data_IF_323365174943
#
_entry.id   IF_323365174943
#
_cell.length_a   1.000
_cell.length_b   1.000
_cell.length_c   1.000
_cell.angle_alpha   90.00
_cell.angle_beta   90.00
_cell.angle_gamma   90.00
#
_symmetry.space_group_name_H-M   'P 1'
#
loop_
_entity.id
_entity.type
_entity.pdbx_description
1 polymer ?
#
# COMPACT_ATOMS: atom_id res chain seq x y z
N UNK A 1 13.55 22.85 13.36
CA UNK A 1 13.60 20.86 12.94
C UNK A 1 15.07 20.08 13.32
N UNK A 2 14.70 19.73 14.71
CA UNK A 2 15.80 19.35 15.10
C UNK A 2 15.95 17.95 14.26
N UNK A 3 17.17 17.42 13.33
CA UNK A 3 17.58 16.44 12.74
C UNK A 3 17.89 15.20 13.55
N UNK A 4 16.55 13.98 13.88
CA UNK A 4 16.84 12.98 14.31
C UNK A 4 18.01 12.06 13.30
N UNK A 5 18.88 11.60 13.60
CA UNK A 5 19.81 10.73 12.56
C UNK A 5 18.67 9.59 12.53
N UNK A 6 18.89 8.73 11.45
CA UNK A 6 18.13 7.85 10.77
C UNK A 6 18.54 6.62 11.60
N UNK A 7 17.92 5.87 11.69
CA UNK A 7 18.30 4.47 12.84
C UNK A 7 18.40 3.64 11.95
N UNK A 8 19.68 2.72 12.40
CA UNK A 8 20.33 1.85 11.85
C UNK A 8 19.51 0.39 11.25
N UNK A 9 18.59 0.61 10.32
CA UNK A 9 17.70 -0.18 10.36
C UNK A 9 16.41 -1.27 10.50
N UNK A 10 17.13 -1.10 11.94
CA UNK A 10 16.28 -1.97 13.15
C UNK A 10 15.37 -1.33 13.99
N UNK A 11 15.71 0.00 14.34
CA UNK A 11 15.32 1.03 15.12
C UNK A 11 14.33 2.14 14.37
N UNK A 12 13.08 2.55 14.40
CA UNK A 12 12.36 4.10 14.05
C UNK A 12 13.48 4.96 14.82
N UNK A 13 13.06 6.32 14.53
CA UNK A 13 13.25 7.23 15.10
C UNK A 13 13.07 7.79 16.22
N UNK A 14 13.43 8.29 17.22
CA UNK A 14 12.69 9.25 18.47
C UNK A 14 12.00 10.42 17.66
N UNK A 15 10.50 10.34 18.39
CA UNK A 15 9.81 11.02 17.91
C UNK A 15 9.11 12.65 18.66
N UNK A 16 9.30 13.48 18.34
CA UNK A 16 9.03 14.56 19.17
C UNK A 16 7.76 14.53 19.11
N UNK A 17 6.44 15.80 19.95
CA UNK A 17 5.57 15.64 20.08
C UNK A 17 4.81 15.87 18.89
N UNK A 18 5.18 16.92 18.12
CA UNK A 18 4.18 17.10 16.85
C UNK A 18 4.56 16.15 15.72
N UNK A 19 5.94 15.14 15.59
CA UNK A 19 5.80 14.10 14.94
C UNK A 19 4.96 12.89 15.42
N UNK A 20 4.47 12.94 16.48
CA UNK A 20 3.92 12.10 17.17
C UNK A 20 2.26 12.30 16.52
N UNK A 21 1.98 13.40 16.97
CA UNK A 21 0.50 13.73 16.35
C UNK A 21 0.40 13.43 14.84
N UNK A 22 1.27 14.07 13.98
CA UNK A 22 1.29 13.92 12.83
C UNK A 22 0.85 12.18 12.31
N UNK A 23 1.78 11.08 13.43
CA UNK A 23 1.60 9.67 13.00
C UNK A 23 0.20 9.52 13.16
N UNK A 24 -0.42 10.02 14.33
CA UNK A 24 -2.07 9.98 14.75
C UNK A 24 -2.93 10.10 13.95
N UNK A 25 -2.66 11.17 13.33
CA UNK A 25 -3.43 11.69 11.72
C UNK A 25 -3.64 11.14 11.27
N UNK A 26 -2.52 10.48 10.45
CA UNK A 26 -2.29 9.60 9.46
C UNK A 26 -2.64 8.06 9.87
N UNK A 27 -2.50 7.74 10.87
CA UNK A 27 -3.43 6.59 12.05
C UNK A 27 -4.25 6.39 12.00
N UNK A 28 -5.08 7.41 11.96
CA UNK A 28 -6.78 7.55 12.15
C UNK A 28 -7.57 7.80 10.90
N UNK A 29 -6.82 8.57 9.57
CA UNK A 29 -7.29 8.50 8.51
C UNK A 29 -7.01 7.17 8.00
N UNK A 30 -6.19 6.25 8.22
CA UNK A 30 -5.95 4.67 7.29
C UNK A 30 -7.22 4.42 8.38
N UNK A 31 -7.68 3.94 10.17
CA UNK A 31 -8.22 3.41 10.12
C UNK A 31 -10.34 3.80 10.56
N UNK A 32 -10.12 5.19 9.84
CA UNK A 32 -11.45 5.42 9.38
C UNK A 32 -12.22 5.51 8.23
N UNK A 33 -10.73 4.88 7.50
CA UNK A 33 -11.16 5.17 5.84
C UNK A 33 -11.80 3.34 5.67
N UNK A 34 -12.78 3.47 4.81
CA UNK A 34 -13.70 2.13 4.50
C UNK A 34 -13.25 1.95 3.37
N UNK A 35 -12.88 2.59 2.15
CA UNK A 35 -13.11 2.00 1.08
C UNK A 35 -12.23 3.26 0.11
N UNK A 36 -11.67 3.04 -0.95
CA UNK A 36 -10.94 3.98 -2.23
C UNK A 36 -11.09 3.32 -3.55
N UNK A 37 -11.77 4.05 -4.26
CA UNK A 37 -11.62 4.07 -5.40
C UNK A 37 -10.55 5.21 -6.50
N UNK A 38 -9.95 4.22 -7.30
CA UNK A 38 -9.19 5.73 -8.60
C UNK A 38 -8.73 5.10 -9.74
N UNK A 39 -7.69 5.77 -10.25
CA UNK A 39 -6.80 5.63 -10.98
C UNK A 39 -4.90 5.59 -10.52
N UNK A 40 -3.74 4.53 -10.62
CA UNK A 40 -3.01 5.40 -10.69
C UNK A 40 -2.08 5.17 -12.06
N UNK A 41 -0.87 5.53 -11.57
CA UNK A 41 0.81 5.04 -12.48
C UNK A 41 1.70 4.27 -11.50
N UNK A 42 1.80 3.68 -12.05
CA UNK A 42 3.29 3.04 -11.19
C UNK A 42 4.52 3.15 -11.89
N UNK A 43 5.47 3.12 -11.38
CA UNK A 43 6.49 3.45 -11.84
C UNK A 43 7.63 2.61 -11.08
N UNK A 44 8.04 1.53 -11.81
CA UNK A 44 9.07 0.58 -11.06
C UNK A 44 10.14 0.92 -11.31
N UNK A 45 11.52 -0.08 -10.62
CA UNK A 45 12.86 0.64 -10.32
C UNK A 45 13.65 0.53 -11.19
N UNK A 46 13.08 -0.20 -12.86
CA UNK A 46 13.61 0.41 -14.05
C UNK A 46 13.01 1.06 -15.13
N UNK A 47 12.24 2.15 -14.26
CA UNK A 47 11.36 3.30 -14.71
C UNK A 47 10.29 2.83 -15.96
N UNK A 48 10.16 1.87 -15.86
CA UNK A 48 8.82 1.31 -16.50
C UNK A 48 7.56 1.65 -15.68
N UNK A 49 6.74 2.31 -16.58
CA UNK A 49 4.92 3.12 -16.38
C UNK A 49 4.07 2.34 -16.89
N UNK A 50 3.39 1.62 -15.85
CA UNK A 50 2.19 0.75 -15.70
C UNK A 50 0.90 1.88 -15.29
N UNK A 51 -0.03 1.93 -15.36
CA UNK A 51 -1.10 2.95 -15.46
C UNK A 51 -2.35 1.15 -15.31
N UNK A 52 -3.35 2.36 -14.28
CA UNK A 52 -5.25 1.73 -14.29
C UNK A 52 -5.66 1.86 -13.38
N UNK A 53 -6.50 0.87 -12.93
CA UNK A 53 -7.66 1.35 -12.19
C UNK A 53 -7.43 0.79 -10.76
N UNK A 54 -7.70 1.08 -9.54
CA UNK A 54 -7.54 0.61 -7.98
C UNK A 54 -8.26 0.75 -7.36
N UNK A 55 -8.83 -0.61 -6.67
CA UNK A 55 -10.07 -0.50 -5.37
C UNK A 55 -9.17 -1.00 -4.31
N UNK A 56 -9.59 -0.27 -2.86
CA UNK A 56 -9.76 -0.82 -1.62
C UNK A 56 -10.67 -0.60 -1.03
N UNK A 57 -10.96 -1.81 0.06
CA UNK A 57 -11.82 -2.01 1.12
C UNK A 57 -11.08 -2.51 1.73
N UNK A 58 -11.43 -1.74 3.45
CA UNK A 58 -10.88 -2.41 4.08
C UNK A 58 -11.78 -3.18 4.94
N UNK A 59 -11.41 -4.18 6.00
CA UNK A 59 -10.08 -4.51 6.00
C UNK A 59 -9.04 -5.51 5.29
N UNK A 60 -8.15 -4.94 4.65
CA UNK A 60 -7.24 -5.78 4.05
C UNK A 60 -7.59 -6.29 2.06
N UNK A 61 -8.49 -5.61 1.65
CA UNK A 61 -8.97 -5.82 0.11
C UNK A 61 -8.19 -4.62 -0.57
N UNK A 62 -7.74 -5.58 -1.56
CA UNK A 62 -7.58 -4.29 -2.59
C UNK A 62 -7.50 -4.87 -3.84
N UNK A 63 -7.37 -4.08 -5.12
CA UNK A 63 -7.59 -4.93 -6.60
C UNK A 63 -6.84 -3.56 -7.57
N UNK A 64 -5.45 -4.32 -8.43
CA UNK A 64 -5.35 -3.11 -9.24
C UNK A 64 -5.40 -3.91 -10.79
N UNK A 65 -6.16 -3.02 -11.26
CA UNK A 65 -6.35 -3.52 -12.51
C UNK A 65 -5.57 -3.01 -13.51
N UNK A 66 -4.89 -3.68 -14.11
CA UNK A 66 -3.36 -2.60 -15.09
C UNK A 66 -4.44 -2.62 -16.14
N UNK A 67 -3.54 -1.12 -17.07
CA UNK A 67 -4.32 -0.92 -18.51
C UNK A 67 -3.32 -1.94 -19.68
N UNK A 68 -4.13 -1.84 -20.31
CA UNK A 68 -3.49 -2.48 -21.19
C UNK A 68 -2.02 -1.78 -21.82
N UNK A 69 -1.04 -2.25 -22.63
CA UNK A 69 -0.55 -3.89 -23.16
C UNK A 69 -0.50 -4.68 -21.89
N UNK A 70 -0.59 -3.78 -20.50
CA UNK A 70 -0.19 -5.31 -19.53
C UNK A 70 -1.33 -5.40 -19.03
N UNK A 71 -1.11 -7.08 -18.89
CA UNK A 71 -2.23 -7.87 -18.53
C UNK A 71 -2.15 -8.41 -17.03
N UNK A 72 -1.70 -7.27 -16.25
CA UNK A 72 -1.56 -7.74 -14.85
C UNK A 72 -2.38 -7.57 -13.97
N UNK A 73 -3.03 -8.51 -13.31
CA UNK A 73 -3.93 -7.93 -12.28
C UNK A 73 -3.10 -8.21 -10.73
N UNK A 74 -3.66 -7.66 -10.03
CA UNK A 74 -3.16 -7.49 -8.29
C UNK A 74 -4.14 -7.75 -7.37
N UNK A 75 -4.55 -8.66 -6.46
CA UNK A 75 -5.54 -8.58 -5.89
C UNK A 75 -5.50 -8.94 -4.51
N UNK A 76 -6.32 -8.26 -3.64
CA UNK A 76 -5.53 -8.90 -1.95
C UNK A 76 -6.92 -9.30 -1.49
N UNK A 77 -7.07 -10.40 -1.08
CA UNK A 77 -8.69 -11.02 -0.46
C UNK A 77 -8.90 -11.03 0.90
N UNK A 78 -8.01 -10.15 1.18
CA UNK A 78 -7.60 -9.76 2.57
C UNK A 78 -6.66 -10.56 3.79
N UNK A 79 -6.50 -11.83 3.02
CA UNK A 79 -5.37 -12.94 3.85
C UNK A 79 -4.47 -13.25 2.75
N UNK A 80 -4.47 -13.24 1.80
CA UNK A 80 -3.57 -13.23 0.06
C UNK A 80 -3.48 -12.33 -0.37
N UNK A 81 -2.21 -12.07 -1.12
CA UNK A 81 -2.08 -11.04 -2.02
C UNK A 81 -1.85 -11.52 -3.56
N UNK A 82 -2.36 -11.70 -4.17
CA UNK A 82 -1.76 -12.80 -5.77
C UNK A 82 -1.48 -11.64 -6.79
N UNK A 83 -0.61 -11.76 -7.03
CA UNK A 83 -0.32 -10.94 -8.53
C UNK A 83 -0.35 -11.99 -9.73
N UNK A 84 -1.18 -11.68 -10.45
CA UNK A 84 -1.40 -12.42 -12.00
C UNK A 84 -0.94 -11.76 -13.08
N UNK A 85 -0.20 -12.83 -13.73
CA UNK A 85 -0.37 -11.76 -15.19
C UNK A 85 -1.26 -12.99 -16.06
N UNK A 86 -1.81 -12.27 -16.86
CA UNK A 86 -2.77 -13.40 -17.79
C UNK A 86 -2.26 -13.98 -18.98
N UNK A 87 -1.23 -13.17 -19.52
CA UNK A 87 -0.34 -13.58 -20.86
C UNK A 87 0.53 -14.82 -20.76
N UNK A 88 1.06 -14.49 -19.46
CA UNK A 88 1.57 -16.04 -18.95
C UNK A 88 1.29 -17.19 -18.32
N UNK A 89 -0.26 -16.34 -18.06
CA UNK A 89 -0.92 -17.39 -16.70
C UNK A 89 -0.34 -18.25 -15.67
N UNK A 90 0.27 -17.25 -15.13
CA UNK A 90 0.90 -17.56 -13.92
C UNK A 90 0.78 -16.40 -12.94
N UNK A 91 0.96 -16.98 -11.51
CA UNK A 91 0.87 -16.49 -10.35
C UNK A 91 1.78 -16.31 -9.19
N UNK A 92 2.03 -15.23 -8.81
CA UNK A 92 2.39 -15.11 -7.23
C UNK A 92 1.69 -15.01 -6.77
N UNK A 93 2.02 -15.71 -5.02
CA UNK A 93 0.88 -15.91 -4.19
C UNK A 93 1.67 -15.32 -3.25
N UNK A 94 1.36 -14.52 -1.75
CA UNK A 94 2.45 -14.27 -0.47
C UNK A 94 1.02 -14.17 0.68
N UNK A 95 1.21 -14.49 1.48
CA UNK A 95 -0.14 -13.93 2.65
C UNK A 95 0.36 -12.42 3.01
N UNK A 96 -0.97 -11.86 2.94
CA UNK A 96 -0.53 -10.43 3.14
C UNK A 96 0.01 -9.95 4.08
N UNK A 97 0.02 -10.37 5.70
CA UNK A 97 0.95 -10.05 6.49
C UNK A 97 1.90 -9.95 6.58
N UNK A 98 2.53 -10.80 5.30
CA UNK A 98 4.35 -10.43 4.78
C UNK A 98 4.21 -9.11 4.41
N UNK A 99 3.53 -8.43 3.64
CA UNK A 99 4.07 -7.13 3.32
C UNK A 99 3.49 -6.27 4.27
N UNK A 100 3.96 -5.38 3.80
CA UNK A 100 3.92 -3.50 4.36
C UNK A 100 2.34 -3.09 4.46
N UNK A 101 2.05 -3.58 3.19
CA UNK A 101 0.85 -3.16 3.06
C UNK A 101 -0.72 -3.34 4.17
N UNK A 102 -0.04 -4.25 5.25
CA UNK A 102 -0.53 -4.81 6.16
C UNK A 102 -1.00 -3.70 7.41
N UNK A 103 0.16 -3.21 7.78
CA UNK A 103 -0.17 -1.46 8.39
C UNK A 103 -0.96 -0.78 8.13
N UNK A 104 -1.60 -0.40 7.20
CA UNK A 104 -3.06 0.32 6.62
C UNK A 104 -3.74 0.20 6.32
N UNK A 105 -3.98 -1.55 6.27
CA UNK A 105 -5.32 -2.20 5.72
C UNK A 105 -5.58 -2.94 6.52
N UNK A 106 -4.70 -3.51 8.22
CA UNK A 106 -5.32 -4.34 8.69
C UNK A 106 -6.65 -3.79 9.56
N UNK A 107 -7.57 -4.33 10.10
CA UNK A 107 -8.72 -4.20 11.22
C UNK A 107 -8.57 -3.02 11.79
N UNK A 108 -7.39 -2.98 12.49
CA UNK A 108 -7.05 -2.23 13.66
C UNK A 108 -5.76 -1.83 13.08
N UNK A 109 -5.79 -0.29 12.46
CA UNK A 109 -4.80 0.27 12.48
C UNK A 109 -4.62 1.65 13.54
N UNK A 110 -3.16 0.92 13.95
CA UNK A 110 -2.22 1.89 15.08
C UNK A 110 -0.60 1.19 14.47
N UNK A 111 -0.35 2.74 14.18
CA UNK A 111 1.36 3.03 13.09
C UNK A 111 2.11 3.01 14.34
N UNK A 112 1.75 3.65 15.33
CA UNK A 112 2.94 3.87 16.49
C UNK A 112 3.09 2.62 17.25
N UNK A 113 2.11 1.65 17.38
CA UNK A 113 2.12 0.37 17.83
C UNK A 113 3.12 -0.47 16.80
N UNK A 114 2.38 -0.72 15.49
CA UNK A 114 2.75 -1.82 15.25
C UNK A 114 4.00 -1.49 14.21
N UNK A 115 4.41 -0.28 13.85
CA UNK A 115 5.36 0.23 12.81
C UNK A 115 6.41 0.78 13.78
N UNK A 116 7.65 0.79 12.88
CA UNK A 116 8.91 1.60 13.01
C UNK A 116 8.94 2.85 12.02
N UNK A 117 8.86 4.13 13.20
CA UNK A 117 8.52 5.06 12.40
C UNK A 117 9.86 5.51 11.45
N UNK A 118 10.41 5.65 10.23
CA UNK A 118 11.37 5.86 9.79
C UNK A 118 11.77 7.19 9.70
N UNK A 119 10.57 7.74 8.96
CA UNK A 119 10.67 9.14 8.48
C UNK A 119 9.28 9.81 8.61
N UNK A 120 9.28 11.35 9.27
CA UNK A 120 7.99 11.96 9.39
C UNK A 120 8.62 13.40 9.19
N UNK A 121 7.75 13.90 7.92
CA UNK A 121 7.87 15.40 7.46
C UNK A 121 6.24 15.68 7.23
N UNK A 122 6.39 16.87 7.36
CA UNK A 122 5.47 18.04 6.84
C UNK A 122 6.03 19.42 6.37
N UNK A 123 5.53 19.27 4.86
CA UNK A 123 6.10 20.34 4.31
C UNK A 123 4.82 20.92 3.49
N UNK A 124 4.17 22.34 3.77
CA UNK A 124 3.34 23.01 3.25
C UNK A 124 2.26 22.48 3.65
N UNK A 125 1.83 21.25 2.10
CA UNK A 125 0.51 20.80 2.43
C UNK A 125 0.22 19.62 2.11
N UNK A 126 1.99 18.82 2.74
CA UNK A 126 2.11 17.44 2.18
C UNK A 126 2.53 16.72 3.50
N UNK A 127 1.93 15.60 4.03
CA UNK A 127 2.69 14.60 5.44
C UNK A 127 3.52 13.70 4.39
N UNK A 128 4.46 13.21 4.90
CA UNK A 128 5.24 12.19 4.70
C UNK A 128 5.51 11.56 4.98
N UNK A 129 5.13 9.89 5.30
CA UNK A 129 5.87 9.10 6.43
C UNK A 129 6.53 7.81 5.69
N UNK A 130 7.54 7.38 6.47
CA UNK A 130 8.24 6.26 5.45
C UNK A 130 7.93 5.30 7.43
N UNK A 131 8.08 4.17 6.80
CA UNK A 131 7.50 2.85 7.66
C UNK A 131 7.84 1.78 7.15
N UNK A 132 8.68 0.67 8.18
CA UNK A 132 8.84 -0.45 8.75
C UNK A 132 8.19 -1.22 9.29
N UNK A 133 7.37 -2.28 9.26
CA UNK A 133 6.57 -3.47 9.84
C UNK A 133 8.02 -3.83 10.74
N UNK A 134 7.11 -3.71 12.00
CA UNK A 134 8.06 -3.93 13.44
C UNK A 134 8.35 -5.59 13.50
N UNK A 135 7.36 -6.64 12.73
CA UNK A 135 7.14 -8.41 12.33
C UNK A 135 8.25 -8.44 11.80
N UNK A 136 9.49 -9.26 11.52
CA UNK A 136 10.43 -9.68 11.36
C UNK A 136 10.19 -10.78 9.87
N UNK A 137 8.94 -10.95 9.75
CA UNK A 137 8.24 -11.98 8.91
C UNK A 137 7.65 -10.81 7.81
N UNK A 138 7.84 -9.21 7.72
CA UNK A 138 7.41 -8.81 6.99
C UNK A 138 9.04 -7.45 6.29
N UNK A 139 9.39 -8.14 5.51
CA UNK A 139 10.68 -7.46 4.93
C UNK A 139 10.14 -5.69 4.42
N UNK A 140 11.18 -4.86 3.77
CA UNK A 140 10.84 -4.07 3.78
C UNK A 140 10.09 -2.90 3.79
N UNK A 141 9.85 -1.80 3.25
CA UNK A 141 9.35 -0.17 3.58
C UNK A 141 8.77 -0.03 2.66
N UNK A 142 7.39 1.23 3.53
CA UNK A 142 6.12 1.96 2.92
C UNK A 142 6.70 3.40 3.00
N UNK A 143 6.71 4.28 2.29
CA UNK A 143 6.74 5.41 2.20
C UNK A 143 5.38 5.61 1.76
N UNK A 144 4.96 6.64 2.54
CA UNK A 144 3.31 6.93 2.32
C UNK A 144 2.87 8.77 1.85
N UNK A 145 2.80 9.19 1.51
CA UNK A 145 2.54 10.72 0.96
C UNK A 145 0.87 11.23 0.60
N UNK A 146 1.12 12.08 1.95
CA UNK A 146 -0.72 12.70 1.47
C UNK A 146 -0.78 13.72 1.98
N UNK A 147 -1.81 14.38 1.03
CA UNK A 147 -2.43 15.72 0.78
C UNK A 147 -2.92 15.84 2.12
N UNK A 148 -2.80 17.53 2.48
CA UNK A 148 -3.88 17.47 3.83
C UNK A 148 -4.83 19.11 3.37
N UNK A 149 -4.81 18.77 2.15
CA UNK A 149 -5.73 20.56 1.58
C UNK A 149 -6.33 19.74 0.27
N UNK A 150 -7.75 19.63 0.07
CA UNK A 150 -9.06 20.26 0.96
C UNK A 150 -8.77 19.93 2.13
N UNK A 151 -8.64 18.32 1.99
CA UNK A 151 -8.73 17.30 3.36
C UNK A 151 -7.89 16.62 2.75
N UNK A 152 -7.47 15.63 4.27
CA UNK A 152 -6.24 14.37 4.33
C UNK A 152 -6.60 13.38 3.03
N UNK A 153 -5.77 13.30 2.22
CA UNK A 153 -6.07 12.27 1.21
C UNK A 153 -4.31 11.74 0.60
N UNK A 154 -4.63 10.65 0.59
CA UNK A 154 -3.25 9.72 0.30
C UNK A 154 -2.51 10.15 -1.15
N UNK A 155 -1.90 10.15 -0.96
CA UNK A 155 -1.61 10.63 -3.04
C UNK A 155 -0.59 10.14 -3.79
N UNK A 156 0.32 9.20 -2.79
CA UNK A 156 1.42 7.83 -3.35
C UNK A 156 1.93 7.51 -2.25
N UNK A 157 2.14 6.54 -2.42
CA UNK A 157 3.16 5.63 -1.29
C UNK A 157 4.69 4.81 -2.41
N UNK A 158 5.31 4.79 -1.89
CA UNK A 158 6.75 4.19 -2.19
C UNK A 158 7.04 3.01 -1.65
N UNK A 159 7.28 1.69 -2.28
CA UNK A 159 7.26 0.41 -1.31
C UNK A 159 8.55 0.40 -1.65
N UNK A 160 9.91 -0.16 -0.62
CA UNK A 160 11.14 -0.78 -0.89
C UNK A 160 10.90 -2.58 -0.71
N UNK A 161 11.58 -3.38 -1.59
CA UNK A 161 11.62 -4.82 -0.93
C UNK A 161 12.86 -4.81 -0.54
N UNK A 162 13.16 -6.29 0.31
CA UNK A 162 14.22 -7.07 0.90
C UNK A 162 15.59 -6.14 -0.08
N UNK A 163 15.55 -6.18 -1.40
CA UNK A 163 16.86 -6.08 -1.96
C UNK A 163 17.03 -4.38 -1.86
N UNK A 164 15.88 -3.58 -1.70
CA UNK A 164 16.07 -2.48 -1.98
C UNK A 164 15.63 -1.80 -2.96
N UNK A 165 14.56 -2.40 -4.27
CA UNK A 165 14.29 -1.98 -5.28
C UNK A 165 12.61 -1.29 -4.81
N UNK A 166 12.43 0.10 -5.25
CA UNK A 166 11.52 0.81 -5.33
C UNK A 166 10.43 0.74 -6.49
N UNK A 167 9.11 0.51 -5.64
CA UNK A 167 8.50 0.57 -6.45
C UNK A 167 7.17 1.77 -6.41
N UNK A 168 7.00 3.17 -7.57
CA UNK A 168 6.36 4.13 -6.59
C UNK A 168 4.85 3.61 -7.47
N UNK A 169 3.77 4.52 -6.62
CA UNK A 169 2.13 4.31 -6.77
C UNK A 169 1.85 5.82 -6.83
N UNK A 170 0.85 6.22 -7.52
CA UNK A 170 0.82 7.91 -7.46
C UNK A 170 -0.80 7.68 -8.02
N UNK A 171 -1.14 7.91 -7.24
CA UNK A 171 -2.81 7.68 -7.40
C UNK A 171 -3.31 9.14 -7.78
N UNK A 172 -4.67 9.05 -8.55
CA UNK A 172 -5.33 10.24 -8.98
C UNK A 172 -6.85 9.85 -9.09
N UNK A 173 -8.00 10.90 -8.72
CA UNK A 173 -9.39 10.64 -9.09
C UNK A 173 -9.93 9.90 -8.29
N UNK A 174 -8.97 9.68 -6.71
CA UNK A 174 -9.45 9.07 -5.31
C UNK A 174 -10.71 9.41 -5.30
N UNK A 175 -11.48 8.72 -4.67
CA UNK A 175 -13.25 8.58 -4.39
C UNK A 175 -13.04 7.59 -3.27
N UNK A 176 -13.07 8.55 -2.06
CA UNK A 176 -14.05 7.52 -0.81
C UNK A 176 -14.98 7.18 -1.02
N UNK A 177 -15.30 5.74 -0.82
CA UNK A 177 -16.44 5.21 -0.55
C UNK A 177 -16.83 3.85 -0.29
N UNK A 178 -18.09 3.19 0.67
CA UNK A 178 -17.75 2.16 1.33
C UNK A 178 -18.15 0.77 0.31
N UNK A 179 -19.15 1.47 -1.11
CA UNK A 179 -19.86 0.93 -2.08
C UNK A 179 -18.82 0.44 -3.17
N UNK A 180 -18.44 -0.72 -2.78
CA UNK A 180 -16.99 -1.15 -3.54
C UNK A 180 -17.90 -2.84 -3.75
N UNK A 181 -18.05 -3.44 -5.27
CA UNK A 181 -18.43 -4.32 -4.95
C UNK A 181 -17.19 -5.51 -4.40
N UNK A 182 -17.76 -6.60 -3.48
CA UNK A 182 -16.88 -7.42 -2.97
C UNK A 182 -16.31 -8.50 -3.97
N UNK A 183 -16.89 -8.82 -4.97
CA UNK A 183 -16.39 -9.77 -5.84
C UNK A 183 -15.21 -9.22 -6.82
N UNK A 184 -14.72 -8.34 -6.61
CA UNK A 184 -13.68 -7.91 -7.05
C UNK A 184 -12.41 -8.22 -6.44
N UNK A 185 -12.80 -8.32 -5.20
CA UNK A 185 -11.33 -8.96 -4.06
C UNK A 185 -11.24 -10.43 -4.23
N UNK A 186 -12.12 -10.94 -5.03
CA UNK A 186 -12.27 -12.70 -4.88
C UNK A 186 -10.92 -13.33 -5.59
N UNK A 187 -9.94 -13.93 -4.95
CA UNK A 187 -8.75 -14.39 -6.35
C UNK A 187 -9.49 -15.70 -7.12
N UNK A 188 -9.14 -15.28 -8.34
CA UNK A 188 -10.00 -16.63 -8.94
C UNK A 188 -8.21 -17.56 -9.41
N UNK A 189 -8.49 -18.79 -9.58
CA UNK A 189 -7.44 -19.62 -9.62
C UNK A 189 -7.28 -19.54 -11.20
N UNK A 190 -6.40 -19.08 -12.03
CA UNK A 190 -5.78 -19.33 -13.38
C UNK A 190 -5.85 -20.38 -13.96
N UNK A 191 -5.26 -21.51 -13.09
CA UNK A 191 -5.14 -22.58 -13.36
C UNK A 191 -6.35 -23.70 -13.34
N UNK A 192 -7.53 -23.39 -12.98
CA UNK A 192 -8.69 -24.01 -12.74
C UNK A 192 -9.35 -23.79 -14.29
N UNK A 193 -9.56 -22.19 -14.75
CA UNK A 193 -9.65 -22.46 -16.45
C UNK A 193 -8.92 -23.36 -16.85
N UNK A 194 -7.84 -23.70 -17.41
CA UNK A 194 -7.26 -24.15 -18.09
C UNK A 194 -7.49 -26.40 -17.99
N UNK A 195 -7.63 -26.49 -16.60
CA UNK A 195 -7.65 -27.79 -16.01
C UNK A 195 -8.98 -27.82 -16.46
N UNK A 196 -10.14 -27.24 -16.98
CA UNK A 196 -11.50 -27.97 -16.64
C UNK A 196 -11.58 -28.85 -18.25
N UNK A 197 -12.22 -29.90 -17.77
CA UNK A 197 -11.78 -31.01 -18.55
C UNK A 197 -12.82 -31.02 -20.15
N UNK A 198 -12.34 -31.16 -20.91
CA UNK A 198 -13.61 -31.21 -22.10
C UNK A 198 -14.60 -32.13 -22.29
#
# INVERSE_FOLDING_TARGET
VQEVAPANGTTGIALDEKQTELVKTVSGYFATLKGLKGTFVQTGADNKKLKGKFYVKRPGKFRFDYALPSRQIIISDGEYLAIQDLDLNNEDRVALDQTPFRLLLRKDVDLLRDARIMEVQQAEDLIVLSLQDKSPDTPGRIKIFLATKPALELKEWVTSDAQGLDTRVEVADVEQTDKIDENLFKIQHLGAKLSTPQ
#
